data_IF_154105967095
#
_entry.id   IF_154105967095
#
_cell.length_a   1.000
_cell.length_b   1.000
_cell.length_c   1.000
_cell.angle_alpha   90.00
_cell.angle_beta   90.00
_cell.angle_gamma   90.00
#
_symmetry.space_group_name_H-M   'P 1'
#
loop_
_entity.id
_entity.type
_entity.pdbx_description
1 polymer ?
#
# COMPACT_ATOMS: atom_id res chain seq x y z
N UNK A 1 -9.08 -13.00 25.35
CA UNK A 1 -8.97 -12.07 24.16
C UNK A 1 -8.47 -10.77 24.95
N UNK A 2 -7.33 -10.62 23.91
CA UNK A 2 -6.60 -9.11 24.61
C UNK A 2 -7.26 -7.89 24.16
N UNK A 3 -6.94 -6.96 24.90
CA UNK A 3 -7.39 -5.20 24.33
C UNK A 3 -5.97 -4.32 23.45
N UNK A 4 -6.73 -4.45 22.16
CA UNK A 4 -5.56 -4.18 21.73
C UNK A 4 -5.80 -2.84 20.92
N UNK A 5 -5.57 -1.70 21.49
CA UNK A 5 -5.82 0.16 20.88
C UNK A 5 -4.97 0.50 19.50
N UNK A 6 -5.69 0.16 18.45
CA UNK A 6 -5.08 0.71 16.80
C UNK A 6 -5.44 2.03 16.66
N UNK A 7 -4.29 3.18 16.87
CA UNK A 7 -3.91 3.81 16.37
C UNK A 7 -4.00 4.23 14.80
N UNK A 8 -4.72 4.48 14.08
CA UNK A 8 -5.41 4.38 12.58
C UNK A 8 -5.77 5.80 12.30
N UNK A 9 -5.50 5.63 10.61
CA UNK A 9 -6.53 6.67 9.86
C UNK A 9 -8.15 6.73 10.01
N UNK A 10 -8.63 7.63 9.93
CA UNK A 10 -10.26 7.57 8.97
C UNK A 10 -10.33 6.50 7.38
N UNK A 11 -11.10 5.64 8.04
CA UNK A 11 -10.88 4.65 6.73
C UNK A 11 -11.84 5.51 5.38
N UNK A 12 -12.55 6.90 5.55
CA UNK A 12 -12.56 7.23 4.33
C UNK A 12 -11.77 8.44 3.55
N UNK A 13 -10.02 8.29 4.46
CA UNK A 13 -8.80 8.60 4.03
C UNK A 13 -8.16 8.13 2.31
N UNK A 14 -7.91 8.99 1.61
CA UNK A 14 -7.45 8.37 0.50
C UNK A 14 -5.93 8.27 0.77
N UNK A 15 -5.50 6.73 0.32
CA UNK A 15 -4.37 6.72 0.71
C UNK A 15 -3.84 4.95 1.40
N UNK A 16 -2.87 4.22 1.07
CA UNK A 16 -2.17 2.82 1.27
C UNK A 16 -2.74 2.50 3.18
N UNK A 17 -2.65 3.61 3.84
CA UNK A 17 -2.72 2.96 5.41
C UNK A 17 -3.90 2.90 5.37
N UNK A 18 -5.27 3.81 4.96
CA UNK A 18 -6.41 3.59 5.21
C UNK A 18 -7.04 2.53 4.20
N UNK A 19 -6.18 1.69 3.13
CA UNK A 19 -6.91 0.80 2.74
C UNK A 19 -6.46 -0.58 3.14
N UNK A 20 -5.14 -0.20 4.22
CA UNK A 20 -4.37 -1.63 4.29
C UNK A 20 -5.55 -1.73 6.39
N UNK A 21 -5.74 -0.89 6.68
CA UNK A 21 -6.60 -0.59 8.30
C UNK A 21 -7.97 -0.89 7.94
N UNK A 22 -8.33 -0.59 6.67
CA UNK A 22 -9.52 -1.37 6.39
C UNK A 22 -10.40 -2.53 6.51
N UNK A 23 -9.49 -2.79 6.17
CA UNK A 23 -9.88 -4.53 6.21
C UNK A 23 -9.53 -5.04 7.28
N UNK A 24 -9.26 -4.72 8.62
CA UNK A 24 -9.04 -5.17 10.00
C UNK A 24 -10.49 -5.37 10.34
N UNK A 25 -11.25 -4.15 10.04
CA UNK A 25 -12.87 -4.22 10.62
C UNK A 25 -13.98 -5.42 9.75
N UNK A 26 -14.65 -5.75 10.79
CA UNK A 26 -15.00 -7.02 10.88
C UNK A 26 -14.12 -8.72 10.49
N UNK A 27 -13.19 -7.85 10.49
CA UNK A 27 -12.20 -9.45 10.22
C UNK A 27 -11.97 -10.40 11.55
N UNK A 28 -11.18 -11.64 11.13
CA UNK A 28 -10.71 -12.53 12.22
C UNK A 28 -9.95 -12.25 13.22
N UNK A 29 -9.10 -10.75 13.00
CA UNK A 29 -8.83 -9.82 14.10
C UNK A 29 -9.68 -9.51 15.22
N UNK A 30 -10.51 -9.34 14.73
CA UNK A 30 -11.91 -8.70 15.87
C UNK A 30 -12.17 -9.99 16.45
N UNK A 31 -12.03 -11.26 16.40
CA UNK A 31 -12.78 -12.12 16.60
C UNK A 31 -11.92 -12.19 17.75
N UNK A 32 -10.64 -12.31 17.68
CA UNK A 32 -9.48 -13.12 18.11
C UNK A 32 -8.85 -12.20 19.13
N UNK A 33 -9.04 -10.34 18.88
CA UNK A 33 -8.46 -9.39 20.10
C UNK A 33 -9.68 -8.57 19.99
N UNK A 34 -10.09 -7.79 20.84
CA UNK A 34 -10.49 -6.86 21.46
C UNK A 34 -9.95 -5.83 21.27
N UNK A 35 -10.69 -5.23 20.03
CA UNK A 35 -9.64 -4.05 18.93
C UNK A 35 -10.65 -2.74 19.17
N UNK A 36 -9.99 -1.86 19.58
CA UNK A 36 -10.34 -0.03 20.13
C UNK A 36 -9.49 0.40 18.66
N UNK A 37 -10.57 1.40 17.78
CA UNK A 37 -9.71 1.89 16.77
C UNK A 37 -9.93 3.62 17.29
N UNK A 38 -8.81 4.12 17.62
CA UNK A 38 -8.64 5.88 17.49
C UNK A 38 -8.17 6.15 15.97
N UNK A 39 -9.25 6.90 15.82
CA UNK A 39 -8.86 7.59 14.22
C UNK A 39 -8.20 9.20 14.17
N UNK A 40 -7.16 8.97 13.89
CA UNK A 40 -5.93 10.19 14.05
C UNK A 40 -5.93 11.01 13.16
N UNK A 41 -6.58 10.69 11.45
CA UNK A 41 -6.24 11.62 10.73
C UNK A 41 -7.55 11.75 10.14
N UNK A 42 -7.86 12.75 9.19
CA UNK A 42 -8.60 13.09 8.20
C UNK A 42 -8.04 13.83 6.66
N UNK A 43 -8.93 13.19 6.14
CA UNK A 43 -8.49 14.20 4.37
C UNK A 43 -9.88 16.07 4.73
N UNK A 44 -9.11 16.64 3.72
CA UNK A 44 -9.75 18.37 4.93
C UNK A 44 -8.32 19.26 4.35
N UNK A 45 -8.97 20.40 5.30
CA UNK A 45 -8.08 21.26 5.64
C UNK A 45 -7.18 21.25 6.59
N UNK A 46 -5.96 21.86 6.68
CA UNK A 46 -5.07 21.83 8.04
C UNK A 46 -5.86 21.92 9.19
N UNK A 47 -6.87 22.70 9.50
CA UNK A 47 -7.75 22.67 11.03
C UNK A 47 -8.32 21.26 11.16
N UNK A 48 -9.08 20.68 10.05
CA UNK A 48 -9.61 19.76 10.08
C UNK A 48 -8.90 18.34 10.40
N UNK A 49 -7.75 18.05 9.83
CA UNK A 49 -7.05 17.89 10.22
C UNK A 49 -6.43 17.60 11.57
N UNK A 50 -6.16 19.02 12.42
CA UNK A 50 -5.32 19.74 13.36
C UNK A 50 -6.75 19.01 14.76
N UNK A 51 -7.69 19.17 14.25
CA UNK A 51 -8.82 19.06 15.37
C UNK A 51 -9.78 17.70 15.82
N UNK A 52 -9.52 16.75 14.57
CA UNK A 52 -8.97 15.46 14.33
C UNK A 52 -8.05 14.79 15.18
N UNK A 53 -7.05 15.55 14.93
CA UNK A 53 -5.78 14.77 15.73
C UNK A 53 -5.74 15.31 17.81
N UNK A 54 -6.19 16.19 18.13
CA UNK A 54 -6.58 16.66 19.30
C UNK A 54 -7.86 15.63 19.47
N UNK A 55 -8.66 15.50 18.90
CA UNK A 55 -9.87 14.64 19.56
C UNK A 55 -9.53 13.35 19.80
N UNK A 56 -8.66 12.62 18.70
CA UNK A 56 -8.07 11.46 18.76
C UNK A 56 -6.99 11.45 20.13
N UNK A 57 -6.40 12.52 20.57
CA UNK A 57 -5.74 12.24 21.86
C UNK A 57 -6.67 12.70 23.25
N UNK A 58 -7.56 13.07 23.01
CA UNK A 58 -8.11 13.16 24.09
C UNK A 58 -8.95 11.78 24.40
N UNK A 59 -9.56 11.10 23.32
CA UNK A 59 -10.09 9.74 23.39
C UNK A 59 -9.08 8.75 23.58
N UNK A 60 -8.03 8.93 22.96
CA UNK A 60 -6.98 7.98 23.61
C UNK A 60 -6.57 8.39 25.38
N UNK A 61 -6.65 9.30 25.70
CA UNK A 61 -6.23 9.65 27.11
C UNK A 61 -7.39 8.74 27.81
N UNK A 62 -8.80 8.80 27.17
CA UNK A 62 -9.70 8.70 27.89
C UNK A 62 -9.65 7.11 28.33
N UNK A 63 -9.52 6.41 26.74
CA UNK A 63 -8.82 4.63 26.84
C UNK A 63 -8.10 4.38 27.97
N UNK A 64 -7.06 5.43 27.97
CA UNK A 64 -5.90 4.63 28.99
C UNK A 64 -5.91 5.01 30.70
N UNK A 65 -7.53 5.93 30.87
CA UNK A 65 -7.86 5.88 31.82
C UNK A 65 -8.85 5.09 32.59
N UNK A 66 -9.64 4.54 31.68
CA UNK A 66 -11.09 3.75 31.65
C UNK A 66 -11.00 2.57 31.73
N UNK A 67 -10.21 2.34 30.33
CA UNK A 67 -9.96 0.91 29.77
C UNK A 67 -8.81 0.52 28.97
N UNK A 68 -7.57 0.70 30.05
CA UNK A 68 -6.38 0.43 28.94
C UNK A 68 -6.59 -0.81 28.03
N UNK A 69 -5.92 -0.64 27.37
CA UNK A 69 -5.28 -1.55 25.92
C UNK A 69 -3.92 -2.71 26.83
N UNK A 70 -3.96 -4.00 26.48
CA UNK A 70 -2.57 -4.63 26.88
C UNK A 70 -1.41 -4.28 25.85
N UNK A 71 -1.85 -3.50 24.62
CA UNK A 71 -1.04 -3.30 23.74
C UNK A 71 -1.37 -2.00 22.60
N UNK A 72 -0.61 -1.30 22.44
CA UNK A 72 -1.15 -0.26 21.55
C UNK A 72 -0.51 -0.25 19.95
N UNK A 73 -1.11 -0.58 19.32
CA UNK A 73 -1.09 -0.50 17.47
C UNK A 73 -0.83 0.43 16.94
N UNK A 74 0.14 1.13 16.65
CA UNK A 74 0.19 2.70 15.44
C UNK A 74 0.36 2.28 14.22
N UNK A 75 0.26 2.49 13.12
CA UNK A 75 -0.14 3.05 12.01
C UNK A 75 0.38 4.29 11.65
N UNK A 76 1.82 4.25 10.92
CA UNK A 76 2.58 5.23 10.72
C UNK A 76 3.06 5.70 9.66
N UNK A 77 3.32 6.37 9.38
CA UNK A 77 4.35 7.20 8.23
C UNK A 77 5.44 8.03 8.76
N UNK A 78 6.73 8.85 7.79
CA UNK A 78 7.53 9.71 8.40
C UNK A 78 6.80 11.11 7.78
N UNK A 79 7.54 11.67 8.38
CA UNK A 79 7.06 13.15 8.15
C UNK A 79 6.59 13.83 8.99
N UNK A 80 5.29 14.90 8.44
CA UNK A 80 4.10 14.92 9.57
C UNK A 80 3.33 13.71 9.99
N UNK A 81 2.91 12.54 9.63
CA UNK A 81 2.72 11.60 10.00
C UNK A 81 3.38 11.34 11.97
N UNK A 82 4.76 11.09 11.78
CA UNK A 82 5.67 10.99 12.91
C UNK A 82 4.66 11.88 14.10
N UNK A 83 4.92 13.45 13.71
CA UNK A 83 4.97 14.13 15.10
C UNK A 83 3.65 13.95 15.18
N UNK A 84 2.67 13.95 14.40
CA UNK A 84 1.19 13.09 14.62
C UNK A 84 1.08 12.24 15.74
N UNK A 85 1.99 10.84 16.14
CA UNK A 85 1.70 9.78 16.32
C UNK A 85 2.70 9.66 17.57
N UNK A 86 3.74 10.57 17.70
CA UNK A 86 4.48 10.86 18.62
C UNK A 86 3.83 11.02 20.25
N UNK A 87 2.35 11.50 20.36
CA UNK A 87 1.82 11.83 21.59
C UNK A 87 1.18 10.27 21.97
N UNK A 88 1.21 10.06 21.08
CA UNK A 88 0.48 8.34 21.60
C UNK A 88 1.14 7.50 22.36
N UNK A 89 2.35 7.20 21.37
CA UNK A 89 3.92 6.56 22.13
C UNK A 89 4.35 7.19 22.75
N UNK A 90 3.93 8.39 23.41
CA UNK A 90 4.57 8.88 25.47
C UNK A 90 3.72 8.93 26.36
N UNK A 91 2.13 8.80 25.88
CA UNK A 91 1.06 8.33 26.71
C UNK A 91 1.22 6.72 26.94
N UNK A 92 1.25 6.11 26.18
CA UNK A 92 1.53 4.66 26.24
C UNK A 92 2.68 4.04 27.25
N UNK A 93 3.74 4.69 26.73
CA UNK A 93 5.23 5.10 27.11
C UNK A 93 4.76 4.87 29.06
N UNK A 94 4.25 6.04 28.79
CA UNK A 94 4.42 6.43 30.76
C UNK A 94 3.56 5.46 30.64
N UNK A 95 2.60 5.25 30.64
CA UNK A 95 1.54 3.99 31.38
C UNK A 95 2.34 2.81 31.49
N UNK A 96 3.48 2.12 31.06
CA UNK A 96 4.07 0.79 30.72
C UNK A 96 3.40 0.10 29.37
N UNK A 97 2.30 0.70 28.82
CA UNK A 97 1.89 -0.08 27.73
C UNK A 97 2.79 -0.17 27.02
N UNK A 98 2.67 -1.69 26.40
CA UNK A 98 3.67 -1.52 24.78
C UNK A 98 3.44 -1.49 23.64
N UNK A 99 3.90 -0.50 23.10
CA UNK A 99 3.64 -0.14 21.77
C UNK A 99 4.16 -0.80 20.46
N UNK A 100 3.64 -1.60 19.50
CA UNK A 100 4.06 -1.54 18.59
C UNK A 100 3.74 -0.87 17.36
N UNK A 101 4.88 -0.24 16.82
CA UNK A 101 4.75 1.26 15.14
C UNK A 101 4.75 0.14 14.36
N UNK A 102 4.10 0.05 13.15
CA UNK A 102 3.56 -0.08 12.14
C UNK A 102 4.02 1.05 11.11
N UNK A 103 5.00 0.78 10.24
CA UNK A 103 5.24 1.97 9.09
C UNK A 103 5.21 1.65 7.68
N UNK A 104 4.47 2.32 7.17
CA UNK A 104 4.07 2.37 6.07
C UNK A 104 4.88 3.54 4.62
N UNK A 105 5.71 4.12 5.12
CA UNK A 105 5.65 5.37 4.75
C UNK A 105 7.43 4.51 3.91
N UNK A 106 7.60 5.24 2.51
CA UNK A 106 8.71 5.66 1.60
C UNK A 106 10.08 6.30 1.82
N UNK A 107 9.46 7.55 2.34
CA UNK A 107 10.40 8.60 2.62
C UNK A 107 11.38 8.70 3.84
N UNK A 108 11.78 7.87 4.20
CA UNK A 108 12.66 7.86 5.51
C UNK A 108 14.08 8.73 5.23
N UNK A 109 14.78 8.41 3.60
CA UNK A 109 16.03 9.32 3.77
C UNK A 109 15.93 10.58 3.86
N UNK A 110 14.42 10.79 3.31
CA UNK A 110 13.82 12.76 3.27
C UNK A 110 14.14 13.09 4.85
N UNK A 111 12.83 12.28 5.78
CA UNK A 111 12.69 12.61 6.82
C UNK A 111 13.94 12.65 8.03
N UNK A 112 14.75 11.66 7.80
CA UNK A 112 15.87 11.52 9.03
C UNK A 112 17.11 11.55 8.43
N UNK A 113 17.73 11.08 7.05
CA UNK A 113 18.80 10.80 6.82
C UNK A 113 19.27 12.86 6.60
N UNK A 114 18.57 13.41 6.00
CA UNK A 114 18.82 14.53 6.11
C UNK A 114 18.44 15.61 7.18
N UNK A 115 18.05 15.20 8.15
CA UNK A 115 17.21 16.06 9.19
C UNK A 115 18.26 16.55 10.33
N UNK A 116 18.53 17.63 10.55
CA UNK A 116 19.52 18.27 11.91
C UNK A 116 19.08 16.91 12.56
N UNK A 117 20.35 17.12 13.49
CA UNK A 117 20.78 16.00 14.84
C UNK A 117 19.49 16.12 15.97
N UNK A 118 19.09 17.52 16.18
CA UNK A 118 17.46 17.72 17.17
C UNK A 118 16.81 16.73 17.31
N UNK A 119 16.24 16.37 15.72
CA UNK A 119 15.45 15.75 15.15
C UNK A 119 15.96 14.17 14.94
N UNK A 120 17.05 13.85 14.51
CA UNK A 120 17.25 12.31 14.39
C UNK A 120 17.31 11.68 16.07
N UNK A 121 17.59 12.67 16.93
CA UNK A 121 17.72 12.61 18.25
C UNK A 121 16.11 12.28 18.70
N UNK A 122 15.24 12.82 18.50
CA UNK A 122 13.68 12.98 18.52
C UNK A 122 13.45 11.75 18.20
N UNK A 123 13.53 10.95 17.05
CA UNK A 123 13.39 10.05 16.01
C UNK A 123 13.81 9.01 17.00
N UNK A 124 15.09 8.38 17.54
CA UNK A 124 15.76 7.82 18.10
C UNK A 124 14.96 7.51 19.25
N UNK A 125 14.71 8.49 20.31
CA UNK A 125 14.26 8.64 21.39
C UNK A 125 12.69 7.70 21.28
N UNK A 126 11.97 8.44 20.00
CA UNK A 126 10.67 8.22 20.40
C UNK A 126 10.26 6.62 19.96
N UNK A 127 10.82 6.41 18.55
CA UNK A 127 11.11 4.98 18.36
C UNK A 127 11.42 4.14 19.44
N UNK A 128 12.88 4.81 20.53
CA UNK A 128 13.49 3.43 21.45
C UNK A 128 11.92 3.11 22.67
N UNK A 129 10.92 3.69 22.71
CA UNK A 129 9.80 3.19 23.26
C UNK A 129 9.16 2.37 22.49
N UNK A 130 9.41 2.09 21.53
CA UNK A 130 8.33 0.84 21.12
C UNK A 130 8.84 -0.39 21.39
N UNK A 131 8.08 -1.14 21.34
CA UNK A 131 8.41 -2.54 21.83
C UNK A 131 8.74 -3.72 20.66
N UNK A 132 7.86 -3.11 19.34
CA UNK A 132 8.13 -3.76 18.61
C UNK A 132 8.11 -2.93 17.21
N UNK A 133 9.39 -2.53 16.08
CA UNK A 133 8.62 -2.17 14.79
C UNK A 133 8.28 -3.18 13.60
N UNK A 134 7.04 -2.89 12.70
CA UNK A 134 6.58 -3.86 11.74
C UNK A 134 7.29 -2.34 10.84
N UNK A 135 7.56 -3.14 9.65
CA UNK A 135 7.76 -2.93 8.65
C UNK A 135 7.35 -3.85 7.13
N UNK A 136 7.16 -3.05 6.06
CA UNK A 136 6.49 -3.82 4.90
C UNK A 136 7.66 -4.78 4.15
N UNK A 137 8.87 -4.64 4.25
CA UNK A 137 9.94 -5.34 3.65
C UNK A 137 11.29 -5.39 4.01
N UNK A 138 12.12 -6.79 3.84
CA UNK A 138 13.46 -6.64 4.09
C UNK A 138 14.26 -5.48 3.92
N UNK A 139 14.23 -5.02 3.01
CA UNK A 139 14.67 -3.27 2.71
C UNK A 139 14.28 -2.72 3.63
N UNK A 140 13.06 -2.11 3.88
CA UNK A 140 12.72 -1.16 5.16
C UNK A 140 13.43 -1.51 6.25
N UNK A 141 13.49 -3.16 6.66
CA UNK A 141 14.53 -3.23 7.69
C UNK A 141 15.36 -3.12 7.61
N UNK A 142 16.34 -3.24 7.12
CA UNK A 142 17.61 -2.37 6.78
C UNK A 142 17.88 -0.66 7.03
N UNK A 143 17.02 -0.51 6.62
CA UNK A 143 17.02 1.13 5.90
C UNK A 143 16.30 1.50 7.84
N UNK A 144 15.53 1.23 8.31
CA UNK A 144 15.49 1.57 9.60
C UNK A 144 16.17 1.02 11.16
N UNK A 145 16.99 -0.07 10.40
CA UNK A 145 17.72 -0.63 11.53
C UNK A 145 19.17 0.41 12.14
N UNK A 146 19.17 1.89 11.38
CA UNK A 146 19.73 2.79 11.92
C UNK A 146 18.69 3.65 13.31
N UNK A 147 18.03 3.38 13.43
CA UNK A 147 17.21 4.31 14.49
C UNK A 147 16.16 3.22 15.31
N UNK A 148 16.80 1.90 15.23
CA UNK A 148 15.99 1.01 16.08
C UNK A 148 16.45 -0.64 15.84
N UNK A 149 16.71 -1.31 17.06
CA UNK A 149 17.52 -2.41 16.96
C UNK A 149 16.81 -3.13 15.99
N UNK A 150 17.90 -3.87 15.12
CA UNK A 150 17.34 -4.81 14.15
C UNK A 150 16.13 -6.07 14.40
N UNK A 151 17.06 -7.22 15.70
CA UNK A 151 15.93 -7.69 15.84
C UNK A 151 15.02 -7.74 16.68
N UNK A 152 14.05 -6.28 16.57
CA UNK A 152 12.81 -5.93 16.87
C UNK A 152 12.11 -5.24 15.59
N UNK A 153 12.63 -5.38 14.30
CA UNK A 153 12.26 -5.12 13.76
C UNK A 153 11.54 -6.21 13.06
N UNK A 154 10.26 -6.41 12.72
CA UNK A 154 9.55 -7.42 12.00
C UNK A 154 9.15 -7.14 10.78
N UNK A 155 8.85 -8.29 9.44
CA UNK A 155 8.36 -7.71 8.28
C UNK A 155 7.21 -8.41 8.10
N UNK A 156 5.96 -7.47 7.88
CA UNK A 156 4.72 -7.87 7.84
C UNK A 156 4.22 -7.50 6.59
N UNK A 157 4.55 -7.83 5.28
CA UNK A 157 4.19 -7.19 4.16
C UNK A 157 2.42 -6.97 4.11
N UNK A 158 2.04 -5.33 3.91
CA UNK A 158 0.86 -5.42 2.98
C UNK A 158 0.07 -6.74 2.54
N UNK A 159 -1.34 -6.97 2.59
CA UNK A 159 -1.74 -8.09 1.89
C UNK A 159 -2.39 -7.77 0.93
N UNK A 160 -2.97 -9.00 0.13
CA UNK A 160 -3.75 -8.52 -1.35
C UNK A 160 -5.43 -9.44 -0.50
N UNK A 161 -6.14 -9.23 -1.28
CA UNK A 161 -7.53 -9.78 -1.35
C UNK A 161 -7.48 -10.71 -2.42
N UNK A 162 -8.48 -11.87 -2.32
CA UNK A 162 -7.89 -12.85 -3.59
C UNK A 162 -9.54 -12.88 -4.20
N UNK A 163 -9.55 -13.26 -5.97
CA UNK A 163 -10.26 -13.34 -6.59
C UNK A 163 -10.53 -14.48 -7.39
N UNK A 164 -10.98 -15.82 -6.50
CA UNK A 164 -10.71 -17.18 -7.14
C UNK A 164 -11.38 -17.12 -8.51
N UNK A 165 -12.67 -16.33 -8.63
CA UNK A 165 -13.55 -16.48 -9.96
C UNK A 165 -12.56 -15.97 -11.14
N UNK A 166 -11.37 -15.22 -10.66
CA UNK A 166 -10.76 -14.74 -12.17
C UNK A 166 -9.74 -15.67 -12.91
N UNK A 167 -9.43 -16.64 -11.94
CA UNK A 167 -8.93 -17.67 -12.73
C UNK A 167 -9.23 -18.98 -12.74
N UNK A 168 -11.07 -18.81 -13.53
CA UNK A 168 -11.56 -19.46 -14.15
C UNK A 168 -11.55 -19.34 -15.90
N UNK A 169 -11.41 -20.15 -16.65
CA UNK A 169 -10.81 -20.19 -18.04
C UNK A 169 -11.74 -19.56 -18.52
N UNK A 170 -13.17 -19.55 -18.71
CA UNK A 170 -14.09 -18.01 -19.16
C UNK A 170 -14.05 -16.92 -18.83
N UNK A 171 -13.42 -16.27 -17.66
CA UNK A 171 -13.25 -15.20 -17.23
C UNK A 171 -11.97 -14.89 -17.67
N UNK A 172 -10.80 -15.59 -18.01
CA UNK A 172 -9.66 -15.15 -18.35
C UNK A 172 -9.87 -14.61 -20.15
N UNK A 173 -10.79 -15.50 -20.56
CA UNK A 173 -10.58 -15.55 -21.93
C UNK A 173 -11.20 -14.27 -22.41
N UNK A 174 -12.74 -13.57 -21.62
CA UNK A 174 -13.53 -12.78 -21.42
C UNK A 174 -12.59 -11.32 -21.08
N UNK A 175 -11.68 -11.01 -20.30
CA UNK A 175 -10.18 -10.46 -20.00
C UNK A 175 -9.97 -10.15 -21.49
N UNK A 176 -9.21 -11.39 -22.27
CA UNK A 176 -7.93 -10.98 -22.89
C UNK A 176 -8.70 -10.10 -24.27
N UNK A 177 -9.53 -10.35 -24.64
CA UNK A 177 -10.83 -9.85 -25.48
C UNK A 177 -10.52 -8.16 -24.82
N UNK A 178 -10.48 -7.29 -23.48
CA UNK A 178 -10.53 -6.50 -23.09
C UNK A 178 -9.23 -5.66 -23.45
N UNK A 179 -8.78 -4.47 -24.08
CA UNK A 179 -7.37 -4.12 -24.23
C UNK A 179 -7.08 -3.32 -23.32
N UNK A 180 -7.48 -3.34 -22.07
CA UNK A 180 -7.35 -2.11 -20.89
C UNK A 180 -6.17 -2.34 -20.35
N UNK A 181 -5.63 -1.19 -20.06
CA UNK A 181 -4.43 -0.99 -18.62
C UNK A 181 -4.75 -0.06 -17.74
N UNK A 182 -4.65 -0.71 -16.68
CA UNK A 182 -5.22 -0.12 -15.32
C UNK A 182 -4.15 0.82 -14.74
N UNK A 183 -4.53 1.62 -14.22
CA UNK A 183 -3.73 2.42 -13.05
C UNK A 183 -4.20 3.36 -12.27
N UNK A 184 -4.25 3.09 -11.06
CA UNK A 184 -4.61 3.24 -9.86
C UNK A 184 -4.02 4.08 -8.91
N UNK A 185 -4.11 5.04 -8.59
CA UNK A 185 -3.20 6.16 -7.38
C UNK A 185 -3.54 7.27 -7.77
N UNK A 186 -2.82 8.37 -6.88
CA UNK A 186 -2.81 9.90 -6.97
C UNK A 186 -2.08 10.38 -8.29
N UNK A 187 -2.23 11.03 -9.18
CA UNK A 187 -1.99 11.77 -10.38
C UNK A 187 -1.05 12.86 -10.07
N UNK A 188 -0.15 12.50 -9.99
CA UNK A 188 1.27 13.31 -9.53
C UNK A 188 2.55 12.93 -10.42
N UNK A 189 3.60 13.67 -10.59
CA UNK A 189 5.40 13.49 -11.08
C UNK A 189 5.68 12.09 -10.37
N UNK A 190 5.39 12.22 -8.90
CA UNK A 190 6.02 11.00 -7.92
C UNK A 190 5.72 9.82 -8.37
N UNK A 191 4.34 9.76 -9.10
CA UNK A 191 4.31 8.58 -9.69
C UNK A 191 3.92 8.00 -10.80
N UNK A 192 4.99 9.08 -11.84
CA UNK A 192 5.28 8.28 -13.01
C UNK A 192 3.57 8.97 -13.95
N UNK A 193 3.62 10.07 -13.47
CA UNK A 193 2.15 10.51 -14.62
C UNK A 193 2.79 11.24 -15.91
N UNK A 194 3.89 11.83 -15.62
CA UNK A 194 4.81 12.52 -16.88
C UNK A 194 5.64 11.28 -18.03
N UNK A 195 5.44 10.63 -18.00
CA UNK A 195 5.20 9.00 -18.63
C UNK A 195 4.55 8.82 -19.09
N UNK A 196 3.18 9.04 -18.67
CA UNK A 196 2.02 8.39 -19.22
C UNK A 196 1.78 9.02 -20.65
N UNK A 197 1.67 10.10 -20.97
CA UNK A 197 1.26 10.52 -22.56
C UNK A 197 2.55 9.89 -23.85
N UNK A 198 3.90 9.56 -23.14
CA UNK A 198 4.38 9.06 -24.30
C UNK A 198 4.19 7.13 -24.51
N UNK A 199 3.68 6.87 -22.78
CA UNK A 199 3.26 5.18 -23.10
C UNK A 199 1.91 5.21 -23.88
N UNK A 200 0.82 5.97 -23.38
CA UNK A 200 -0.03 5.65 -24.19
C UNK A 200 -0.18 5.82 -25.55
N UNK A 201 0.76 7.12 -25.78
CA UNK A 201 0.37 6.96 -28.18
C UNK A 201 1.40 6.09 -28.29
N UNK A 202 2.39 5.64 -27.41
CA UNK A 202 3.48 4.44 -28.41
C UNK A 202 2.70 3.08 -28.27
N UNK A 203 1.66 2.73 -27.23
CA UNK A 203 1.55 1.12 -27.32
C UNK A 203 0.02 1.76 -27.89
N UNK A 204 -0.65 2.59 -28.09
CA UNK A 204 -1.31 2.92 -28.65
C UNK A 204 -1.68 3.28 -30.64
N UNK A 205 -0.41 2.84 -30.99
CA UNK A 205 0.10 3.09 -32.43
C UNK A 205 -0.47 1.42 -32.65
N UNK A 206 0.69 0.58 -32.07
CA UNK A 206 0.65 -1.03 -32.23
C UNK A 206 -0.64 -1.47 -32.00
N UNK A 207 -1.29 -0.91 -30.70
CA UNK A 207 -2.32 -1.57 -30.57
C UNK A 207 -3.72 -0.73 -30.09
N UNK A 208 -4.10 -0.12 -31.61
CA UNK A 208 -4.96 0.35 -31.27
C UNK A 208 -6.54 0.88 -30.81
N UNK A 209 -6.65 -0.26 -30.32
CA UNK A 209 -8.13 -1.06 -29.59
C UNK A 209 -7.34 -0.49 -27.85
N UNK A 210 -6.63 -0.46 -27.30
CA UNK A 210 -6.27 -0.53 -26.04
C UNK A 210 -6.93 0.79 -25.48
N UNK A 211 -7.34 0.48 -23.76
CA UNK A 211 -8.06 2.29 -23.14
C UNK A 211 -6.88 1.77 -21.98
N UNK A 212 -6.48 2.95 -21.96
CA UNK A 212 -5.98 3.05 -20.54
C UNK A 212 -6.96 4.06 -19.50
N UNK A 213 -6.61 3.27 -18.55
CA UNK A 213 -8.24 3.66 -17.54
C UNK A 213 -6.74 4.11 -16.58
N UNK A 214 -7.11 5.32 -16.12
CA UNK A 214 -6.43 5.81 -15.38
C UNK A 214 -7.34 6.46 -13.74
N UNK A 215 -7.53 5.62 -12.80
CA UNK A 215 -8.33 6.26 -11.75
C UNK A 215 -7.53 7.06 -10.86
N UNK A 216 -8.00 7.96 -10.32
CA UNK A 216 -7.23 8.71 -9.76
C UNK A 216 -7.78 10.20 -9.48
N UNK A 217 -7.00 11.18 -8.82
CA UNK A 217 -6.91 12.25 -8.07
C UNK A 217 -6.00 13.41 -8.54
N UNK A 218 -5.47 14.51 -9.06
CA UNK A 218 -4.58 15.30 -8.62
C UNK A 218 -4.28 15.60 -10.10
N UNK A 219 -3.02 16.25 -11.01
CA UNK A 219 -2.77 16.99 -11.83
C UNK A 219 -3.04 15.96 -13.42
N UNK A 220 -4.29 16.16 -13.52
CA UNK A 220 -4.50 15.47 -15.24
C UNK A 220 -3.81 16.20 -15.89
N UNK A 221 -3.20 17.26 -16.25
CA UNK A 221 -2.63 17.88 -17.09
C UNK A 221 -0.93 16.88 -17.84
N UNK A 222 -0.46 16.40 -16.41
CA UNK A 222 0.47 15.63 -16.60
C UNK A 222 0.41 13.81 -17.58
N UNK A 223 -0.78 13.82 -17.68
CA UNK A 223 -1.38 12.99 -18.24
C UNK A 223 -1.63 12.81 -20.01
N UNK A 224 -2.13 14.64 -19.57
CA UNK A 224 -2.66 14.82 -21.19
C UNK A 224 -2.10 15.77 -22.37
N UNK A 225 -0.87 16.00 -21.32
CA UNK A 225 0.01 16.80 -22.04
C UNK A 225 0.58 16.42 -23.56
N UNK A 226 0.47 16.68 -24.26
CA UNK A 226 1.07 16.23 -25.39
C UNK A 226 0.32 15.45 -26.33
N UNK A 227 -1.28 14.47 -25.95
CA UNK A 227 -1.83 13.65 -26.61
C UNK A 227 -2.78 14.70 -27.38
N UNK A 228 -3.14 13.93 -28.37
CA UNK A 228 -4.19 14.06 -30.01
C UNK A 228 -5.47 14.22 -29.36
N UNK A 229 -6.28 14.50 -29.43
CA UNK A 229 -7.67 14.65 -29.11
C UNK A 229 -8.34 13.55 -29.42
N UNK A 230 -7.64 12.82 -30.27
CA UNK A 230 -8.15 11.27 -30.56
C UNK A 230 -7.71 10.55 -29.96
N UNK A 231 -6.36 10.55 -29.26
CA UNK A 231 -6.09 9.54 -27.89
C UNK A 231 -6.56 10.05 -26.96
N UNK A 232 -6.96 11.24 -27.00
CA UNK A 232 -7.52 11.12 -24.95
C UNK A 232 -8.91 11.17 -25.43
N UNK A 233 -9.57 10.93 -26.29
CA UNK A 233 -11.49 10.32 -26.36
C UNK A 233 -11.51 9.18 -26.99
N UNK A 234 -10.67 8.19 -27.27
CA UNK A 234 -10.48 6.99 -27.95
C UNK A 234 -9.80 6.03 -26.64
N UNK A 235 -8.26 6.44 -26.04
CA UNK A 235 -7.64 5.52 -25.74
C UNK A 235 -7.06 5.80 -24.24
N UNK A 236 -7.96 7.33 -23.52
CA UNK A 236 -7.75 7.32 -22.51
C UNK A 236 -9.41 7.40 -21.54
N UNK A 237 -9.32 7.12 -20.45
CA UNK A 237 -10.71 7.27 -19.42
C UNK A 237 -9.98 7.47 -18.10
N UNK A 238 -10.31 8.64 -17.46
CA UNK A 238 -10.22 9.63 -16.48
C UNK A 238 -11.26 9.68 -15.74
N UNK A 239 -11.39 8.36 -14.68
CA UNK A 239 -12.89 8.35 -14.19
C UNK A 239 -12.83 9.00 -12.75
N UNK A 240 -11.67 9.54 -12.14
CA UNK A 240 -11.53 10.42 -10.98
C UNK A 240 -11.18 9.47 -10.15
N UNK A 241 -11.24 9.78 -8.76
CA UNK A 241 -10.98 8.81 -7.93
C UNK A 241 -11.87 7.66 -7.53
N UNK A 242 -11.89 6.38 -7.70
CA UNK A 242 -13.21 5.25 -7.59
C UNK A 242 -12.93 4.41 -6.34
N UNK A 243 -13.74 3.55 -6.25
CA UNK A 243 -14.18 2.90 -4.89
C UNK A 243 -15.55 1.66 -5.28
N UNK A 244 -15.05 0.61 -4.34
CA UNK A 244 -16.12 -0.46 -3.92
C UNK A 244 -16.51 -0.93 -5.05
N UNK A 245 -17.40 -0.97 -5.85
CA UNK A 245 -17.67 -2.01 -6.89
C UNK A 245 -17.24 -1.30 -8.38
N UNK A 246 -17.67 -0.11 -8.68
CA UNK A 246 -16.26 0.14 -9.60
C UNK A 246 -15.46 -0.13 -9.83
N UNK A 247 -14.25 0.02 -8.68
CA UNK A 247 -12.73 -0.22 -8.32
C UNK A 247 -13.12 -1.59 -8.53
N UNK A 248 -13.31 -2.70 -8.06
CA UNK A 248 -13.51 -3.68 -8.23
C UNK A 248 -13.53 -3.74 -9.64
N UNK A 249 -14.92 -3.86 -10.54
CA UNK A 249 -15.10 -4.01 -11.91
C UNK A 249 -13.71 -3.64 -13.24
N UNK A 250 -13.18 -2.26 -12.59
CA UNK A 250 -12.07 -1.78 -13.28
C UNK A 250 -11.10 -2.97 -13.24
N UNK A 251 -10.56 -3.55 -12.20
CA UNK A 251 -9.83 -4.47 -11.80
C UNK A 251 -10.13 -5.99 -12.72
N UNK A 252 -11.57 -6.62 -12.36
CA UNK A 252 -12.12 -7.52 -13.51
C UNK A 252 -11.98 -7.60 -14.73
N UNK A 253 -12.16 -5.98 -15.44
CA UNK A 253 -12.35 -6.42 -17.07
C UNK A 253 -10.59 -5.49 -17.26
N UNK A 254 -9.86 -5.88 -16.35
CA UNK A 254 -8.32 -5.06 -16.85
C UNK A 254 -7.58 -6.87 -17.24
N UNK A 255 -6.77 -6.29 -18.66
CA UNK A 255 -5.40 -6.77 -18.62
C UNK A 255 -4.30 -6.78 -18.16
N UNK A 256 -3.91 -5.59 -18.09
CA UNK A 256 -2.21 -5.08 -17.04
C UNK A 256 -2.58 -3.89 -16.26
N UNK A 257 -1.71 -3.81 -15.23
CA UNK A 257 -1.98 -3.13 -14.18
C UNK A 257 -0.79 -2.21 -14.45
N UNK A 258 -0.89 -0.82 -14.38
CA UNK A 258 0.82 -0.30 -14.80
C UNK A 258 0.61 0.75 -13.78
N UNK A 259 2.13 0.61 -13.15
CA UNK A 259 2.38 1.80 -12.28
C UNK A 259 3.60 2.52 -12.11
N UNK A 260 4.14 3.28 -12.56
CA UNK A 260 4.90 3.68 -13.15
C UNK A 260 5.88 4.47 -11.95
N UNK A 261 5.60 4.31 -11.05
CA UNK A 261 5.97 5.23 -9.66
C UNK A 261 7.40 5.23 -9.74
N UNK A 262 8.11 6.91 -9.16
CA UNK A 262 9.02 6.77 -8.48
C UNK A 262 9.69 6.52 -7.68
N UNK A 263 8.61 6.27 -6.12
CA UNK A 263 9.05 6.13 -5.31
C UNK A 263 7.97 5.38 -4.23
N UNK A 264 7.75 4.04 -3.76
CA UNK A 264 6.82 3.13 -3.26
C UNK A 264 7.38 2.45 -2.05
N UNK A 265 6.97 2.17 -1.21
CA UNK A 265 6.90 1.67 0.00
C UNK A 265 6.27 0.18 0.16
N UNK A 266 5.19 -0.12 -0.48
CA UNK A 266 4.71 -1.26 -0.63
C UNK A 266 3.55 -1.18 -1.29
N UNK A 267 2.98 -0.72 -2.81
CA UNK A 267 1.50 0.01 -3.16
C UNK A 267 0.96 -0.77 -3.16
N UNK A 268 -0.52 -0.71 -2.49
CA UNK A 268 -1.96 -1.47 -2.10
C UNK A 268 -2.33 -2.09 -3.44
N UNK A 269 -2.24 -1.14 -4.57
CA UNK A 269 -2.87 -1.16 -5.84
C UNK A 269 -2.28 -2.27 -6.67
N UNK A 270 -0.80 -2.61 -6.36
CA UNK A 270 -0.52 -3.38 -6.93
C UNK A 270 -0.54 -5.00 -6.00
N UNK A 271 -0.63 -5.09 -4.89
CA UNK A 271 -1.45 -6.04 -4.02
C UNK A 271 -2.39 -6.41 -4.42
N UNK A 272 -3.76 -5.31 -4.70
CA UNK A 272 -4.88 -5.14 -5.07
C UNK A 272 -4.63 -5.89 -6.52
N UNK A 273 -4.19 -5.53 -7.54
CA UNK A 273 -3.93 -6.15 -8.81
C UNK A 273 -3.14 -7.67 -8.88
N UNK A 274 -2.67 -7.98 -7.97
CA UNK A 274 -2.69 -9.48 -8.34
C UNK A 274 -3.13 -10.14 -8.04
N UNK A 275 -4.04 -10.06 -6.52
CA UNK A 275 -5.23 -10.27 -6.07
C UNK A 275 -6.63 -11.02 -7.04
N UNK A 276 -6.27 -10.09 -8.16
CA UNK A 276 -7.38 -9.99 -9.29
C UNK A 276 -6.26 -10.71 -10.58
N UNK A 277 -4.98 -11.48 -10.10
CA UNK A 277 -4.59 -11.98 -11.38
C UNK A 277 -3.96 -11.02 -12.48
N UNK A 278 -3.30 -9.44 -12.51
CA UNK A 278 -3.38 -8.83 -13.54
C UNK A 278 -1.52 -9.33 -13.54
N UNK A 279 -1.07 -9.31 -14.03
CA UNK A 279 0.79 -8.94 -14.48
C UNK A 279 0.73 -7.25 -14.17
N UNK A 280 1.41 -6.93 -14.07
CA UNK A 280 2.43 -6.10 -13.34
C UNK A 280 3.12 -5.38 -14.80
N UNK A 281 3.23 -4.06 -14.86
CA UNK A 281 4.14 -3.20 -15.43
C UNK A 281 4.66 -2.12 -14.57
N UNK A 282 5.92 -2.11 -14.11
CA UNK A 282 6.15 -0.93 -12.85
C UNK A 282 7.34 -1.02 -12.83
N UNK A 283 8.27 -0.39 -11.60
CA UNK A 283 9.50 0.42 -11.58
C UNK A 283 10.13 -0.66 -10.45
N UNK A 284 11.79 -0.52 -10.73
CA UNK A 284 12.48 -1.08 -10.00
C UNK A 284 12.63 0.08 -8.65
N UNK A 285 11.51 0.46 -7.88
CA UNK A 285 11.86 0.79 -6.31
C UNK A 285 11.28 0.77 -5.59
N UNK A 286 12.29 1.14 -4.24
CA UNK A 286 11.61 0.50 -2.78
C UNK A 286 11.00 -0.76 -2.30
N UNK A 287 9.64 -0.88 -2.06
CA UNK A 287 9.70 -1.82 -1.76
C UNK A 287 8.63 -2.87 -3.00
N UNK A 288 8.47 -1.95 -4.35
CA UNK A 288 8.06 -2.76 -5.43
C UNK A 288 9.23 -4.03 -5.92
N UNK A 289 10.22 -4.37 -5.90
CA UNK A 289 11.10 -5.41 -6.63
C UNK A 289 10.69 -7.00 -5.42
N UNK A 290 10.68 -6.32 -4.10
CA UNK A 290 10.36 -7.37 -3.05
C UNK A 290 8.92 -7.79 -3.81
N UNK A 291 7.89 -7.14 -3.96
CA UNK A 291 6.47 -7.54 -4.18
C UNK A 291 6.67 -8.84 -5.51
N UNK A 292 6.86 -7.70 -6.62
CA UNK A 292 7.35 -8.04 -7.73
C UNK A 292 8.03 -9.54 -8.07
N UNK A 293 8.99 -9.86 -7.46
CA UNK A 293 9.68 -11.50 -7.13
C UNK A 293 10.32 -10.96 -8.87
N UNK A 294 11.08 -12.57 -9.03
CA UNK A 294 11.29 -12.85 -10.41
C UNK A 294 10.58 -13.49 -11.03
N UNK A 295 9.38 -13.43 -11.16
CA UNK A 295 8.66 -14.14 -12.24
C UNK A 295 8.11 -13.51 -13.59
N UNK A 296 7.14 -14.15 -14.42
CA UNK A 296 6.48 -13.26 -15.54
C UNK A 296 5.41 -12.30 -14.97
N UNK A 297 4.87 -12.72 -13.54
CA UNK A 297 4.19 -11.52 -12.99
C UNK A 297 4.36 -10.01 -13.21
N UNK A 298 5.48 -9.90 -13.17
CA UNK A 298 5.76 -8.56 -13.49
C UNK A 298 7.05 -7.77 -14.53
N UNK A 299 6.92 -6.65 -15.19
CA UNK A 299 8.15 -6.27 -15.63
C UNK A 299 8.59 -5.16 -15.10
N UNK A 300 9.87 -4.98 -14.57
CA UNK A 300 10.26 -3.96 -13.51
C UNK A 300 11.00 -3.56 -14.62
N UNK A 301 10.71 -2.17 -14.77
CA UNK A 301 12.09 -1.08 -15.25
C UNK A 301 12.21 0.14 -14.49
N UNK A 302 13.57 0.47 -14.93
CA UNK A 302 13.78 1.66 -13.94
C UNK A 302 12.87 2.95 -14.50
N UNK A 303 12.84 3.64 -13.02
CA UNK A 303 12.05 4.55 -12.93
C UNK A 303 12.03 5.90 -14.11
N UNK A 304 10.98 6.29 -14.67
CA UNK A 304 11.30 7.04 -16.01
C UNK A 304 11.69 6.12 -17.62
N UNK A 305 12.00 5.03 -17.32
CA UNK A 305 11.90 4.03 -18.73
C UNK A 305 10.83 3.83 -19.43
N UNK A 306 9.99 4.35 -20.06
CA UNK A 306 8.76 4.57 -20.49
C UNK A 306 8.82 3.58 -21.79
N UNK A 307 9.96 3.41 -22.54
CA UNK A 307 10.40 2.22 -23.24
C UNK A 307 9.91 0.84 -22.67
N UNK A 308 10.64 0.13 -22.08
CA UNK A 308 10.71 -0.71 -21.62
C UNK A 308 9.40 -0.99 -21.02
N UNK A 309 8.48 -0.13 -20.25
CA UNK A 309 7.34 -0.30 -19.91
C UNK A 309 6.05 -0.27 -21.58
N UNK A 310 6.02 0.38 -22.56
CA UNK A 310 5.93 0.40 -23.52
C UNK A 310 6.02 -1.23 -24.02
N UNK A 311 7.24 -2.00 -24.42
CA UNK A 311 7.67 -3.24 -24.88
C UNK A 311 6.46 -4.25 -24.13
N UNK A 312 6.64 -3.82 -22.85
CA UNK A 312 6.19 -4.64 -21.97
C UNK A 312 4.43 -5.28 -21.76
N UNK A 313 3.63 -4.01 -22.42
CA UNK A 313 2.78 -3.73 -22.46
C UNK A 313 1.93 -3.91 -23.70
N UNK A 314 2.47 -3.90 -24.89
CA UNK A 314 2.45 -4.32 -26.12
C UNK A 314 2.80 -5.82 -26.59
N UNK A 315 3.64 -6.09 -25.48
CA UNK A 315 3.64 -8.06 -25.58
C UNK A 315 2.45 -8.89 -24.41
N UNK A 316 2.09 -8.36 -23.46
CA UNK A 316 0.89 -8.78 -22.62
C UNK A 316 -0.37 -8.31 -23.64
N UNK A 317 -0.59 -7.26 -23.97
CA UNK A 317 -1.82 -7.33 -24.65
C UNK A 317 -2.18 -8.14 -26.45
N UNK A 318 -0.81 -8.21 -26.72
CA UNK A 318 -0.71 -8.85 -27.97
C UNK A 318 -0.52 -10.12 -28.04
N UNK A 319 0.54 -11.11 -27.08
CA UNK A 319 0.42 -12.84 -26.44
C UNK A 319 -0.31 -13.41 -25.82
N UNK A 320 -1.63 -14.03 -26.10
CA UNK A 320 -2.14 -14.22 -25.08
C UNK A 320 -1.46 -15.54 -24.30
N UNK A 321 -0.61 -16.35 -24.62
CA UNK A 321 0.13 -17.30 -23.58
C UNK A 321 0.94 -16.61 -21.99
N UNK A 322 1.84 -15.36 -23.18
CA UNK A 322 2.66 -14.73 -21.97
C UNK A 322 1.75 -13.95 -20.75
N UNK A 323 0.14 -13.56 -21.50
CA UNK A 323 -0.10 -12.97 -20.51
C UNK A 323 -1.02 -13.89 -19.58
N UNK A 324 -1.26 -15.42 -19.81
CA UNK A 324 -1.99 -16.04 -19.58
C UNK A 324 -1.22 -16.62 -18.17
N UNK A 325 0.17 -16.96 -18.68
CA UNK A 325 1.79 -17.05 -17.98
C UNK A 325 1.63 -16.03 -16.85
N UNK A 326 1.89 -15.18 -16.78
CA UNK A 326 1.70 -13.93 -15.90
C UNK A 326 0.96 -13.32 -15.16
N UNK A 327 -0.55 -13.60 -15.32
CA UNK A 327 -1.58 -13.71 -14.65
C UNK A 327 -1.60 -14.57 -13.58
N UNK A 328 -1.41 -16.13 -14.23
CA UNK A 328 -1.38 -16.89 -13.24
C UNK A 328 -0.48 -17.06 -12.55
N UNK A 329 0.72 -16.51 -12.44
CA UNK A 329 1.70 -16.27 -11.75
C UNK A 329 1.38 -15.50 -10.71
N UNK A 330 0.85 -13.88 -11.21
CA UNK A 330 0.58 -12.88 -10.38
C UNK A 330 -0.33 -13.36 -9.33
N UNK A 331 -1.18 -13.87 -9.25
CA UNK A 331 -2.45 -14.74 -8.66
C UNK A 331 -1.68 -15.69 -7.54
N UNK A 332 -1.02 -16.83 -8.07
CA UNK A 332 -0.28 -17.53 -7.02
C UNK A 332 1.10 -16.63 -5.80
N UNK A 333 1.41 -15.51 -6.79
CA UNK A 333 2.39 -15.31 -5.89
C UNK A 333 1.50 -14.18 -4.68
N UNK A 334 0.00 -13.51 -4.90
CA UNK A 334 -0.51 -13.10 -3.82
C UNK A 334 -1.26 -13.93 -2.93
N UNK A 335 -1.50 -15.36 -3.38
CA UNK A 335 -2.26 -16.35 -2.98
C UNK A 335 -0.89 -16.61 -1.90
N UNK A 336 0.19 -17.19 -2.14
CA UNK A 336 1.68 -17.50 -1.48
C UNK A 336 2.21 -16.96 -0.35
N UNK A 337 1.99 -15.19 -1.04
CA UNK A 337 2.96 -15.24 -0.38
C UNK A 337 2.19 -13.63 0.61
N UNK A 338 1.31 -13.05 0.21
CA UNK A 338 0.29 -11.50 0.50
C UNK A 338 -0.97 -12.13 0.95
N UNK A 339 -1.73 -12.97 1.23
CA UNK A 339 -3.11 -13.66 1.52
C UNK A 339 -2.89 -12.68 2.93
N UNK A 340 -4.20 -12.06 2.72
CA UNK A 340 -4.63 -11.61 4.10
C UNK A 340 -4.67 -12.52 5.29
N UNK A 341 -5.05 -13.97 5.78
CA UNK A 341 -4.67 -14.47 6.33
C UNK A 341 -3.16 -14.38 7.14
N UNK A 342 -2.13 -14.56 6.39
CA UNK A 342 -0.50 -14.80 6.27
C UNK A 342 -0.25 -13.88 7.16
N UNK A 343 -1.19 -12.22 6.57
CA UNK A 343 -0.69 -11.19 7.02
C UNK A 343 -0.96 -10.72 8.37
N UNK A 344 -2.38 -10.90 8.84
CA UNK A 344 -2.87 -11.47 10.30
C UNK A 344 -2.45 -12.09 11.24
N UNK A 345 -2.14 -13.29 10.43
CA UNK A 345 -1.18 -14.23 11.42
C UNK A 345 0.25 -13.72 11.95
N UNK A 346 0.87 -12.99 11.32
CA UNK A 346 2.07 -12.15 10.95
C UNK A 346 1.73 -11.29 12.68
N UNK A 347 0.37 -10.27 12.18
CA UNK A 347 0.44 -9.57 13.38
C UNK A 347 0.06 -9.66 15.02
N UNK A 348 -0.53 -11.01 14.64
CA UNK A 348 -1.00 -11.63 16.14
C UNK A 348 0.38 -12.58 16.62
N UNK A 349 1.28 -13.21 16.22
CA UNK A 349 2.64 -13.37 16.74
C UNK A 349 3.33 -12.26 16.84
N UNK A 350 3.21 -11.09 16.95
CA UNK A 350 4.04 -9.86 17.29
C UNK A 350 3.45 -9.51 18.55
N UNK A 351 2.28 -9.67 18.39
CA UNK A 351 0.99 -9.28 19.71
C UNK A 351 1.56 -10.42 20.79
N UNK A 352 1.91 -11.83 20.25
CA UNK A 352 1.83 -12.44 21.36
C UNK A 352 3.27 -12.69 21.97
N UNK A 353 4.45 -12.14 20.87
CA UNK A 353 5.69 -11.72 21.21
C UNK A 353 5.93 -11.00 22.43
N UNK A 354 5.04 -10.04 22.13
CA UNK A 354 5.15 -8.36 22.73
C UNK A 354 4.53 -8.91 24.38
N UNK A 355 3.06 -9.45 24.16
CA UNK A 355 2.52 -9.75 25.56
C UNK A 355 3.11 -10.88 26.33
N UNK A 356 4.25 -11.21 25.84
CA UNK A 356 5.00 -12.27 26.83
C UNK A 356 4.27 -13.76 26.75
N UNK A 357 3.31 -14.23 25.80
CA UNK A 357 2.77 -15.21 25.47
C UNK A 357 4.34 -16.28 24.74
N UNK A 358 4.86 -17.22 25.26
CA UNK A 358 5.37 -17.96 25.00
C UNK A 358 4.60 -19.12 23.89
N UNK A 359 4.82 -19.43 22.80
CA UNK A 359 3.92 -20.30 22.16
C UNK A 359 4.30 -21.62 22.77
N UNK A 360 3.50 -22.65 23.38
CA UNK A 360 3.48 -24.00 23.44
C UNK A 360 2.99 -24.24 21.88
N UNK A 361 4.36 -24.32 21.10
CA UNK A 361 3.85 -25.70 19.91
C UNK A 361 2.74 -26.68 20.67
N UNK A 362 1.98 -26.36 19.90
CA UNK A 362 1.06 -28.01 20.01
C UNK A 362 1.09 -28.38 18.29
#
# INVERSE_FOLDING_TARGET
>A
MHHICMIVPDPMVHGGIAAVTSGYYGSRLEKDCRVTYVQSYCDGSKTDKLKKALKAYGQFREILRKDPPELVHIHSSFGPSFFRKLPFIEMAARKGIPVVNHIHGSAFSEFYENAPEWKKRLVRKTYGKCSRMIVLTEHWREVLSVTFPKEKIVVIPNYSVLHPEVMEEDFRKRRNENKKVLYLGVLTEGKGMREMPEIIRRVAQEVPAVTFVLGGVGDEALVTEGLSEKLRTENLVLPGWVRGEEKEELFRESMVFLLPSHMEAMPMSLLEAMGYGLPMVTTNVGGIPNLAGNGPQAVLAEAGDSGKMVEAIIRLLSDSEAWEEASKASYNRAEQEYSFERHLDGLEEVYRSVLGETGEQK
#
